data_IF_218858201449
#
_entry.id   IF_218858201449
#
_cell.length_a   1.000
_cell.length_b   1.000
_cell.length_c   1.000
_cell.angle_alpha   90.00
_cell.angle_beta   90.00
_cell.angle_gamma   90.00
#
_symmetry.space_group_name_H-M   'P 1'
#
loop_
_entity.id
_entity.type
_entity.pdbx_description
1 polymer ?
#
# COMPACT_ATOMS: atom_id res chain seq x y z
N UNK A 1 2.26 -23.83 32.79
CA UNK A 1 1.51 -24.31 32.20
C UNK A 1 2.15 -23.16 30.52
N UNK A 2 2.70 -23.58 29.53
CA UNK A 2 3.88 -22.59 28.72
C UNK A 2 3.58 -21.70 28.23
N UNK A 3 4.15 -20.42 28.01
CA UNK A 3 3.91 -19.36 27.09
C UNK A 3 4.87 -20.13 25.72
N UNK A 4 3.78 -20.85 25.51
CA UNK A 4 2.79 -21.19 23.86
C UNK A 4 1.63 -20.43 23.31
N UNK A 5 2.16 -19.12 23.57
CA UNK A 5 1.17 -18.28 22.86
C UNK A 5 1.92 -18.04 21.41
N UNK A 6 0.65 -19.07 20.76
CA UNK A 6 0.57 -19.45 19.14
C UNK A 6 0.88 -18.33 18.50
N UNK A 7 2.33 -18.75 18.09
CA UNK A 7 2.63 -17.80 16.91
C UNK A 7 2.53 -18.52 15.63
N UNK A 8 0.86 -18.42 15.61
CA UNK A 8 -0.13 -18.43 14.29
C UNK A 8 0.96 -17.82 12.95
N UNK A 9 1.96 -18.28 12.51
CA UNK A 9 2.65 -17.76 10.84
C UNK A 9 1.39 -17.23 10.51
N UNK A 10 1.72 -16.33 10.50
CA UNK A 10 0.43 -15.30 9.65
C UNK A 10 0.39 -15.16 8.44
N UNK A 11 1.61 -16.04 7.63
CA UNK A 11 1.83 -16.18 6.69
C UNK A 11 2.10 -17.38 6.09
N UNK A 12 0.87 -18.69 6.27
CA UNK A 12 1.29 -19.60 5.56
C UNK A 12 0.54 -20.21 4.24
N UNK A 13 1.36 -20.17 3.44
CA UNK A 13 1.30 -21.43 2.25
C UNK A 13 0.81 -22.71 1.83
N UNK A 14 0.61 -23.63 2.86
CA UNK A 14 0.36 -24.93 2.56
C UNK A 14 -0.80 -25.56 2.49
N UNK A 15 -2.12 -24.63 1.65
CA UNK A 15 -2.66 -24.73 1.28
C UNK A 15 -3.01 -24.22 -0.02
N UNK A 16 -2.04 -24.09 -0.56
CA UNK A 16 -1.80 -23.58 -1.85
C UNK A 16 -1.93 -24.56 -2.62
N UNK A 17 -2.95 -24.53 -3.92
CA UNK A 17 -2.60 -25.36 -4.93
C UNK A 17 -1.46 -25.31 -5.90
N UNK A 18 -0.97 -24.46 -5.57
CA UNK A 18 0.70 -23.87 -6.53
C UNK A 18 1.59 -24.02 -5.53
N UNK A 19 2.88 -24.19 -5.78
CA UNK A 19 4.09 -23.95 -5.28
C UNK A 19 3.87 -22.34 -5.35
N UNK A 20 4.97 -21.91 -4.24
CA UNK A 20 4.94 -20.09 -3.89
C UNK A 20 6.22 -20.47 -3.56
N UNK A 21 6.97 -19.36 -4.70
CA UNK A 21 8.20 -19.04 -4.35
C UNK A 21 8.65 -18.32 -2.51
N UNK A 22 9.50 -19.29 -2.98
CA UNK A 22 10.51 -18.75 -1.30
C UNK A 22 11.06 -17.20 -0.86
N UNK A 23 11.02 -16.47 -1.87
CA UNK A 23 11.56 -15.17 -1.89
C UNK A 23 10.38 -13.90 -1.94
N UNK A 24 9.34 -14.28 -2.56
CA UNK A 24 7.87 -14.17 -2.18
C UNK A 24 7.19 -14.18 -1.08
N UNK A 25 7.82 -15.38 -0.27
CA UNK A 25 7.20 -15.78 1.38
C UNK A 25 8.51 -14.90 2.36
N UNK A 26 9.34 -14.63 1.75
CA UNK A 26 10.29 -13.66 2.71
C UNK A 26 10.37 -12.56 2.48
N UNK A 27 10.12 -11.81 1.50
CA UNK A 27 9.72 -10.72 1.59
C UNK A 27 8.15 -10.26 1.99
N UNK A 28 6.74 -11.03 2.30
CA UNK A 28 6.00 -10.97 2.58
C UNK A 28 5.78 -11.08 4.45
N UNK A 29 6.41 -11.80 4.56
CA UNK A 29 6.92 -12.05 5.78
C UNK A 29 7.71 -10.75 6.44
N UNK A 30 8.63 -9.97 5.71
CA UNK A 30 8.83 -8.37 6.20
C UNK A 30 8.13 -8.02 6.00
N UNK A 31 7.07 -7.72 5.62
CA UNK A 31 6.40 -6.99 5.03
C UNK A 31 5.11 -6.88 6.24
N UNK A 32 4.42 -7.87 6.65
CA UNK A 32 4.15 -8.16 7.72
C UNK A 32 4.71 -7.78 8.87
N UNK A 33 5.54 -8.01 8.88
CA UNK A 33 6.46 -7.62 10.57
C UNK A 33 6.12 -6.10 10.47
N UNK A 34 6.85 -5.38 9.23
CA UNK A 34 6.33 -4.10 9.35
C UNK A 34 5.68 -3.36 9.30
N UNK A 35 4.57 -4.22 9.08
CA UNK A 35 2.98 -3.96 9.15
C UNK A 35 2.53 -3.74 10.64
N UNK A 36 3.19 -4.45 11.23
CA UNK A 36 3.00 -4.29 13.01
C UNK A 36 3.73 -4.02 13.66
N UNK A 37 4.75 -2.87 12.90
CA UNK A 37 5.67 -2.11 13.72
C UNK A 37 5.43 -0.82 13.91
N UNK A 38 6.01 0.14 14.55
CA UNK A 38 5.36 1.50 14.42
C UNK A 38 5.80 1.92 13.07
N UNK A 39 5.93 2.91 12.48
CA UNK A 39 6.10 3.19 10.82
C UNK A 39 6.89 4.88 11.53
N UNK A 40 7.05 5.91 10.23
CA UNK A 40 7.39 6.99 10.47
C UNK A 40 6.27 8.07 11.30
N UNK A 41 4.88 7.82 11.03
CA UNK A 41 3.84 8.62 11.16
C UNK A 41 2.85 8.21 11.77
N UNK A 42 2.57 6.84 12.05
CA UNK A 42 1.44 5.84 12.57
C UNK A 42 2.58 4.74 13.90
N UNK A 43 1.40 5.00 14.77
CA UNK A 43 2.01 3.35 15.57
C UNK A 43 1.35 2.26 14.77
N UNK A 44 1.98 1.15 15.38
CA UNK A 44 1.70 0.19 15.03
C UNK A 44 -0.07 -0.33 15.29
N UNK A 45 -0.63 0.09 16.18
CA UNK A 45 -1.99 -0.28 16.63
C UNK A 45 -2.76 0.41 15.58
N UNK A 46 -2.48 1.91 15.15
CA UNK A 46 -2.95 2.83 13.69
C UNK A 46 -2.82 1.84 12.48
N UNK A 47 -1.42 1.11 12.66
CA UNK A 47 -1.32 0.45 10.81
C UNK A 47 -2.12 -0.65 10.62
N UNK A 48 -2.15 -1.67 11.94
CA UNK A 48 -3.33 -1.95 11.79
C UNK A 48 -4.45 -1.84 11.74
N UNK A 49 -5.37 -1.12 12.21
CA UNK A 49 -6.34 -0.52 12.21
C UNK A 49 -6.70 0.10 10.88
N UNK A 50 -5.96 0.89 9.81
CA UNK A 50 -5.48 0.87 8.79
C UNK A 50 -6.05 -0.09 8.04
N UNK A 51 -5.33 -1.18 8.05
CA UNK A 51 -5.24 -2.47 7.50
C UNK A 51 -6.27 -3.25 7.78
N UNK A 52 -7.60 -3.12 8.86
CA UNK A 52 -8.91 -3.50 9.01
C UNK A 52 -9.73 -2.70 8.54
N UNK A 53 -9.72 -1.30 8.52
CA UNK A 53 -10.73 -0.57 7.26
C UNK A 53 -10.46 -1.38 5.82
N UNK A 54 -9.45 -0.83 5.47
CA UNK A 54 -9.23 -1.27 4.04
C UNK A 54 -9.44 -2.37 3.60
N UNK A 55 -10.03 -3.95 4.55
CA UNK A 55 -10.32 -4.87 4.51
C UNK A 55 -11.75 -4.47 4.09
N UNK A 56 -12.40 -3.95 5.54
CA UNK A 56 -13.81 -3.40 5.50
C UNK A 56 -14.42 -2.83 4.62
N UNK A 57 -13.71 -1.56 3.82
CA UNK A 57 -14.30 -0.76 2.92
C UNK A 57 -14.83 -1.86 1.36
N UNK A 58 -14.52 -2.69 0.87
CA UNK A 58 -15.04 -3.76 0.07
C UNK A 58 -16.71 -3.99 0.53
N UNK A 59 -17.19 -3.89 1.75
CA UNK A 59 -18.29 -4.27 2.05
C UNK A 59 -19.14 -3.28 2.47
N UNK A 60 -18.17 -1.70 3.02
CA UNK A 60 -19.36 -0.84 3.42
C UNK A 60 -20.32 -0.75 2.39
N UNK A 61 -21.42 -0.38 2.68
CA UNK A 61 -22.93 0.24 1.86
C UNK A 61 -22.48 1.48 1.61
N UNK A 62 -22.00 2.11 2.28
CA UNK A 62 -22.06 3.70 1.52
C UNK A 62 -20.79 3.87 0.50
N UNK A 63 -19.67 2.70 0.84
CA UNK A 63 -18.90 2.86 -0.61
C UNK A 63 -19.76 2.61 -1.49
N UNK A 64 -20.13 1.40 -1.99
CA UNK A 64 -20.81 0.80 -3.20
C UNK A 64 -22.20 2.02 -3.90
N UNK A 65 -22.73 2.51 -2.38
CA UNK A 65 -23.66 3.61 -2.89
C UNK A 65 -23.25 4.73 -3.83
N UNK A 66 -22.09 5.29 -2.82
CA UNK A 66 -20.93 6.72 -3.75
C UNK A 66 -20.44 6.08 -4.80
N UNK A 67 -19.78 4.75 -4.96
CA UNK A 67 -19.42 4.27 -5.99
C UNK A 67 -20.64 4.10 -7.53
N UNK A 68 -21.49 3.92 -7.39
CA UNK A 68 -22.70 3.72 -8.12
C UNK A 68 -22.94 5.17 -8.55
N UNK A 69 -22.79 5.75 -7.94
CA UNK A 69 -23.43 7.38 -7.93
C UNK A 69 -22.88 8.00 -8.51
N UNK A 70 -23.26 9.03 -10.11
CA UNK A 70 -22.95 9.84 -10.89
C UNK A 70 -21.20 10.68 -10.64
N UNK A 71 -21.57 11.10 -9.32
CA UNK A 71 -20.82 12.09 -8.30
C UNK A 71 -20.22 11.77 -7.28
N UNK A 72 -18.96 11.40 -6.98
CA UNK A 72 -19.07 11.05 -5.02
C UNK A 72 -19.34 11.92 -4.42
N UNK A 73 -19.34 13.40 -4.70
CA UNK A 73 -19.95 14.20 -3.98
C UNK A 73 -21.28 14.68 -4.10
N UNK A 74 -22.17 13.69 -4.73
CA UNK A 74 -23.40 14.10 -4.93
C UNK A 74 -24.40 12.82 -3.74
N UNK A 75 -23.48 12.40 -3.38
CA UNK A 75 -24.47 11.38 -1.60
C UNK A 75 -23.52 11.56 -0.47
N UNK A 76 -24.15 11.87 0.52
CA UNK A 76 -23.46 12.23 1.85
C UNK A 76 -24.45 10.96 2.23
N UNK A 77 -23.45 9.99 3.49
CA UNK A 77 -23.38 9.27 4.45
C UNK A 77 -22.26 8.96 5.38
N UNK A 78 -22.41 8.12 6.15
CA UNK A 78 -21.45 7.48 7.08
C UNK A 78 -21.03 6.07 6.28
N UNK A 79 -19.67 6.05 6.67
CA UNK A 79 -19.05 4.89 6.24
C UNK A 79 -19.50 3.51 7.58
N UNK A 80 -19.57 2.34 6.71
CA UNK A 80 -19.42 1.22 8.08
C UNK A 80 -18.37 1.25 8.46
N UNK A 81 -17.69 1.58 9.87
CA UNK A 81 -16.14 1.33 10.16
C UNK A 81 -16.13 -0.11 11.22
N UNK A 82 -15.24 -0.45 11.31
CA UNK A 82 -14.59 -1.68 12.23
C UNK A 82 -13.71 -0.98 13.11
N UNK A 83 -13.33 0.22 12.86
CA UNK A 83 -11.97 0.10 14.33
C UNK A 83 -12.20 1.99 14.47
N UNK A 84 -11.73 2.08 15.55
CA UNK A 84 -11.86 3.70 16.59
C UNK A 84 -11.24 4.73 15.52
N UNK A 85 -10.64 4.68 14.36
CA UNK A 85 -9.68 5.44 13.82
C UNK A 85 -10.77 6.95 13.34
N UNK A 86 -10.15 8.15 13.40
CA UNK A 86 -10.79 9.50 12.73
C UNK A 86 -11.21 9.25 11.99
N UNK A 87 -12.84 9.81 11.87
CA UNK A 87 -13.70 9.78 10.30
C UNK A 87 -12.85 10.09 9.40
N UNK A 88 -11.95 11.23 8.79
CA UNK A 88 -11.42 11.33 8.36
C UNK A 88 -9.97 10.60 7.59
N UNK A 89 -9.62 9.78 8.63
CA UNK A 89 -8.82 8.83 8.08
C UNK A 89 -9.22 7.72 7.21
N UNK A 90 -10.52 7.42 7.81
CA UNK A 90 -11.62 6.56 7.23
C UNK A 90 -11.94 6.32 6.10
N UNK A 91 -12.61 7.57 6.01
CA UNK A 91 -13.03 8.84 5.01
C UNK A 91 -11.77 8.37 3.33
N UNK A 92 -10.34 8.66 4.28
CA UNK A 92 -9.19 8.42 3.12
C UNK A 92 -9.21 7.04 2.89
N UNK A 93 -9.12 6.18 3.73
CA UNK A 93 -9.16 4.89 3.66
C UNK A 93 -9.99 4.18 2.30
N UNK A 94 -11.54 4.07 2.71
CA UNK A 94 -12.76 3.79 2.18
C UNK A 94 -12.47 4.54 0.76
N UNK A 95 -12.17 5.44 0.73
CA UNK A 95 -12.33 6.30 -0.96
C UNK A 95 -11.01 5.84 -1.94
N UNK A 96 -9.79 5.83 -1.05
CA UNK A 96 -8.71 5.28 -1.85
C UNK A 96 -9.53 3.79 -2.26
N UNK A 97 -9.49 3.18 -1.35
CA UNK A 97 -9.72 1.45 -1.87
C UNK A 97 -11.22 0.88 -2.39
N UNK A 98 -11.98 1.74 -2.52
CA UNK A 98 -13.14 1.40 -3.42
C UNK A 98 -13.35 2.36 -4.77
N UNK A 99 -12.59 3.46 -4.57
CA UNK A 99 -13.33 4.16 -5.93
C UNK A 99 -11.69 5.27 -6.22
N UNK A 100 -10.61 4.85 -6.20
CA UNK A 100 -9.46 5.49 -6.53
C UNK A 100 -9.46 6.63 -8.06
N UNK A 101 -9.93 5.92 -9.16
CA UNK A 101 -10.11 6.55 -10.42
C UNK A 101 -11.20 7.89 -10.20
N UNK A 102 -11.38 8.49 -9.13
CA UNK A 102 -12.40 9.76 -9.24
C UNK A 102 -11.81 10.49 -8.03
N UNK A 103 -10.39 10.00 -7.88
CA UNK A 103 -10.05 10.91 -6.42
C UNK A 103 -9.67 12.40 -7.07
N UNK A 104 -9.06 13.31 -6.58
CA UNK A 104 -9.54 14.96 -6.79
C UNK A 104 -8.31 15.35 -6.20
N UNK A 105 -7.40 16.70 -6.30
CA UNK A 105 -6.55 17.44 -5.26
C UNK A 105 -7.68 18.10 -4.02
N UNK A 106 -9.19 18.24 -4.70
CA UNK A 106 -9.96 18.34 -3.67
C UNK A 106 -10.12 17.79 -2.48
N UNK A 107 -10.11 16.49 -2.98
CA UNK A 107 -10.20 15.28 -1.74
C UNK A 107 -9.19 14.92 -1.33
N UNK A 108 -7.47 15.51 -1.47
CA UNK A 108 -6.74 15.44 -0.92
C UNK A 108 -6.77 16.91 0.09
N UNK A 109 -7.18 17.66 -0.54
CA UNK A 109 -6.94 19.30 0.25
C UNK A 109 -8.16 19.15 1.40
N UNK A 110 -9.56 18.24 1.57
CA UNK A 110 -10.55 18.21 2.50
C UNK A 110 -9.77 16.91 3.45
N UNK A 111 -9.31 16.11 3.06
CA UNK A 111 -8.01 15.22 4.41
C UNK A 111 -7.49 16.27 4.77
N UNK A 112 -6.68 17.41 4.56
CA UNK A 112 -5.59 17.98 4.69
C UNK A 112 -6.38 18.97 6.05
N UNK A 113 -7.53 19.29 5.38
CA UNK A 113 -8.22 20.62 6.39
C UNK A 113 -8.91 19.40 7.40
N UNK A 114 -9.39 18.03 7.16
CA UNK A 114 -10.28 17.32 8.13
C UNK A 114 -9.12 17.06 9.19
N UNK A 115 -7.77 17.37 9.40
CA UNK A 115 -6.41 17.52 10.36
C UNK A 115 -5.46 15.78 10.03
N UNK A 116 -5.54 15.42 8.92
CA UNK A 116 -4.84 14.78 8.39
C UNK A 116 -3.62 15.59 8.29
N UNK A 117 -1.79 15.04 8.35
CA UNK A 117 -0.87 15.82 7.73
C UNK A 117 -0.66 15.08 6.52
N UNK A 118 0.30 15.67 5.28
CA UNK A 118 0.35 14.97 4.01
C UNK A 118 1.16 13.45 3.77
N UNK A 119 2.09 13.49 5.49
CA UNK A 119 2.72 12.57 5.49
C UNK A 119 2.25 11.61 6.03
N UNK A 120 1.08 11.57 7.22
CA UNK A 120 0.20 10.72 7.20
C UNK A 120 -0.66 10.34 6.33
N UNK A 121 -1.12 10.78 5.35
CA UNK A 121 -2.01 10.63 4.43
C UNK A 121 -1.09 9.56 3.71
N UNK A 122 0.77 10.07 3.27
CA UNK A 122 1.11 8.96 2.50
C UNK A 122 1.93 7.71 2.59
N UNK A 123 1.97 7.66 4.68
CA UNK A 123 2.01 6.33 5.04
C UNK A 123 0.98 5.63 5.24
N UNK A 124 0.03 6.21 5.07
CA UNK A 124 -1.62 5.40 4.70
C UNK A 124 -1.54 4.78 3.65
N UNK A 125 -1.39 5.28 2.71
CA UNK A 125 -1.21 4.84 1.52
C UNK A 125 -0.23 3.49 1.14
N UNK A 126 0.53 3.97 1.83
CA UNK A 126 1.35 2.82 1.90
C UNK A 126 1.14 1.25 2.48
N UNK A 127 0.73 1.68 3.41
CA UNK A 127 0.04 0.66 4.70
C UNK A 127 -1.13 0.00 3.94
N UNK A 128 -1.93 0.73 3.03
CA UNK A 128 -3.08 0.35 1.99
C UNK A 128 -2.60 -0.74 1.23
N UNK A 129 -1.27 0.01 0.33
CA UNK A 129 -1.10 -0.79 -0.74
C UNK A 129 -0.28 -2.31 -0.27
N UNK A 130 0.57 -2.20 1.03
CA UNK A 130 1.22 -3.71 1.46
C UNK A 130 -0.15 -4.84 1.41
N UNK A 131 -1.23 -4.43 2.49
CA UNK A 131 -2.15 -4.85 2.68
C UNK A 131 -2.91 -5.43 1.16
N UNK A 132 -3.06 -4.40 0.52
CA UNK A 132 -3.68 -4.18 -0.89
C UNK A 132 -3.13 -5.93 -1.70
N UNK A 133 -1.70 -5.47 -1.88
CA UNK A 133 -0.55 -6.81 -2.49
C UNK A 133 -0.65 -8.15 -1.83
N UNK A 134 -0.81 -8.13 -0.65
CA UNK A 134 -0.58 -9.21 0.10
C UNK A 134 -2.57 -10.19 -0.26
N UNK A 135 -3.00 -9.53 0.17
CA UNK A 135 -4.22 -9.79 -0.32
C UNK A 135 -4.75 -10.17 -1.39
N UNK A 136 -4.78 -9.99 -2.48
CA UNK A 136 -4.49 -9.72 -3.91
C UNK A 136 -3.92 -11.40 -4.45
N UNK A 137 -3.56 -11.14 -3.57
CA UNK A 137 -2.29 -13.07 -3.98
C UNK A 137 -3.32 -14.15 -3.45
N UNK A 138 -2.99 -13.78 -2.39
CA UNK A 138 -4.16 -14.60 -1.52
C UNK A 138 -5.44 -14.94 -2.69
N UNK A 139 -6.22 -14.01 -2.84
CA UNK A 139 -7.21 -14.26 -3.64
C UNK A 139 -7.12 -14.95 -4.57
N UNK A 140 -6.37 -13.93 -5.59
CA UNK A 140 -6.02 -14.78 -6.93
C UNK A 140 -5.02 -16.44 -6.77
N UNK A 141 -4.91 -16.68 -5.61
CA UNK A 141 -4.40 -17.95 -5.17
C UNK A 141 -5.63 -19.27 -4.99
N UNK A 142 -6.50 -18.25 -4.89
CA UNK A 142 -8.02 -18.72 -4.28
C UNK A 142 -7.86 -19.69 -2.09
N UNK A 143 -6.81 -18.89 -2.35
CA UNK A 143 -6.56 -18.84 -0.38
C UNK A 143 -7.17 -17.97 0.64
N UNK A 144 -7.65 -18.31 1.66
CA UNK A 144 -7.76 -17.75 2.95
C UNK A 144 -6.79 -16.41 2.41
N UNK A 145 -7.50 -14.66 3.17
CA UNK A 145 -6.78 -13.79 3.39
C UNK A 145 -6.18 -14.19 4.78
N UNK A 146 -4.40 -13.27 4.54
CA UNK A 146 -3.83 -13.84 6.12
C UNK A 146 -4.63 -13.38 7.19
N UNK A 147 -4.12 -13.63 8.55
CA UNK A 147 -4.71 -12.67 9.51
C UNK A 147 -3.94 -11.45 9.81
N UNK A 148 -4.34 -10.72 10.05
CA UNK A 148 -3.68 -9.16 10.41
C UNK A 148 -2.44 -9.69 12.12
N UNK A 149 -1.36 -9.26 11.39
CA UNK A 149 -0.24 -9.47 12.61
C UNK A 149 -0.87 -8.72 14.00
N UNK A 150 -0.42 -9.03 15.08
CA UNK A 150 -0.90 -8.13 16.38
C UNK A 150 0.23 -7.02 16.35
N UNK A 151 -0.32 -5.63 16.87
CA UNK A 151 -0.02 -4.71 16.52
C UNK A 151 1.45 -4.53 17.86
N UNK A 152 2.87 -4.28 17.25
CA UNK A 152 3.97 -4.33 18.02
C UNK A 152 4.14 -2.60 18.66
N UNK A 153 3.68 -2.51 20.26
CA UNK A 153 3.95 -1.30 20.81
C UNK A 153 5.28 -0.15 20.29
N UNK A 154 5.24 1.30 20.22
CA UNK A 154 6.08 1.53 20.09
C UNK A 154 5.86 3.22 19.65
N UNK A 155 6.59 4.27 19.70
CA UNK A 155 6.37 5.89 18.84
C UNK A 155 6.49 5.31 17.32
N UNK A 156 5.92 6.05 16.57
CA UNK A 156 6.37 6.37 15.44
C UNK A 156 7.52 7.73 15.19
N UNK A 157 8.29 7.43 13.92
CA UNK A 157 9.41 8.54 13.98
C UNK A 157 9.64 9.94 13.94
N UNK A 158 8.52 10.08 13.11
CA UNK A 158 7.89 11.01 12.64
C UNK A 158 9.31 12.37 11.88
N UNK A 159 9.40 11.05 11.24
CA UNK A 159 11.08 11.64 10.20
C UNK A 159 10.02 12.15 8.63
N UNK A 160 10.48 13.54 8.70
CA UNK A 160 9.83 13.82 7.06
C UNK A 160 10.89 14.66 6.26
N UNK A 161 11.07 13.87 5.38
CA UNK A 161 12.37 14.24 4.30
C UNK A 161 12.82 15.45 4.08
N UNK A 162 13.42 16.35 4.29
CA UNK A 162 14.24 17.64 3.68
C UNK A 162 13.81 17.98 2.41
N UNK A 163 14.30 17.26 1.76
CA UNK A 163 14.07 17.43 0.24
C UNK A 163 12.60 17.44 -0.47
N UNK A 164 11.97 16.89 0.39
CA UNK A 164 10.59 17.08 -0.26
C UNK A 164 10.10 18.36 -0.47
N UNK A 165 9.47 18.28 -2.00
CA UNK A 165 8.57 19.46 -2.74
C UNK A 165 7.87 19.33 -3.15
N UNK A 166 6.94 19.99 -3.86
CA UNK A 166 5.25 20.30 -4.54
C UNK A 166 5.91 20.17 -5.83
N UNK A 167 4.53 19.65 -7.08
CA UNK A 167 5.35 20.27 -8.32
C UNK A 167 4.88 18.48 -9.07
N UNK A 168 5.18 17.47 -8.57
CA UNK A 168 4.86 16.45 -9.08
C UNK A 168 3.69 15.55 -8.99
N UNK A 169 2.92 16.09 -7.67
CA UNK A 169 1.80 15.25 -7.30
C UNK A 169 0.78 16.19 -6.62
N UNK A 170 0.06 15.79 -6.06
CA UNK A 170 -0.54 16.73 -5.08
C UNK A 170 -0.04 16.81 -3.57
N UNK A 171 0.87 15.72 -3.45
CA UNK A 171 1.55 15.27 -2.26
C UNK A 171 2.99 15.84 -2.78
N UNK A 172 3.96 15.97 -1.67
CA UNK A 172 5.42 16.23 -1.51
C UNK A 172 5.75 14.79 -2.14
N UNK A 173 6.95 14.82 -2.72
CA UNK A 173 7.75 14.17 -3.12
C UNK A 173 9.02 14.41 -3.32
N UNK A 174 10.37 13.33 -3.04
CA UNK A 174 11.61 14.08 -2.64
C UNK A 174 12.30 12.97 -4.29
N UNK A 175 12.90 13.71 -5.07
CA UNK A 175 13.66 13.75 -6.63
C UNK A 175 14.58 13.14 -5.52
N UNK A 176 15.69 12.29 -6.98
CA UNK A 176 16.82 11.57 -6.43
C UNK A 176 18.02 12.93 -6.12
N UNK A 177 17.71 13.42 -6.88
CA UNK A 177 18.60 14.94 -6.93
C UNK A 177 18.43 15.55 -5.60
N UNK A 178 17.43 15.24 -4.49
CA UNK A 178 17.14 16.05 -3.57
C UNK A 178 17.28 15.33 -1.77
N UNK A 179 17.84 14.29 -2.34
CA UNK A 179 18.36 12.98 -1.20
C UNK A 179 19.51 13.46 -0.51
N UNK A 180 19.22 13.11 1.07
CA UNK A 180 20.34 13.37 1.84
C UNK A 180 20.87 12.19 1.99
N UNK A 181 21.49 11.99 3.34
CA UNK A 181 22.26 10.77 3.99
C UNK A 181 21.05 10.30 4.64
N UNK A 182 20.01 10.95 5.08
CA UNK A 182 18.81 10.72 6.34
C UNK A 182 18.24 9.30 5.28
N UNK A 183 17.63 9.58 3.97
CA UNK A 183 17.04 9.36 3.15
C UNK A 183 18.21 7.89 1.84
N UNK A 184 19.64 7.52 2.03
CA UNK A 184 20.45 6.50 1.64
C UNK A 184 19.73 5.69 1.75
N UNK A 185 19.48 5.11 0.46
CA UNK A 185 19.64 3.79 -0.13
C UNK A 185 17.94 3.50 -0.52
N UNK A 186 16.82 5.27 -0.59
CA UNK A 186 15.88 4.91 -0.70
C UNK A 186 14.94 4.54 -2.01
N UNK A 187 15.99 5.09 -2.97
CA UNK A 187 16.28 4.25 -4.61
C UNK A 187 16.91 3.04 -5.26
N UNK A 188 17.59 2.71 -3.99
CA UNK A 188 18.57 1.47 -4.21
C UNK A 188 17.98 0.63 -5.32
N UNK A 189 18.22 0.10 -6.41
CA UNK A 189 17.82 -0.61 -7.64
C UNK A 189 17.08 -0.34 -8.32
N UNK A 190 16.47 0.77 -7.85
CA UNK A 190 15.60 1.81 -8.75
C UNK A 190 15.30 2.84 -9.58
N UNK A 191 15.23 3.08 -10.78
CA UNK A 191 15.39 4.14 -12.24
C UNK A 191 14.62 5.21 -10.89
N UNK A 192 13.98 5.47 -9.94
CA UNK A 192 13.58 6.71 -9.30
C UNK A 192 12.62 7.28 -10.42
N UNK A 193 11.92 6.63 -11.57
CA UNK A 193 10.83 7.21 -12.29
C UNK A 193 9.59 7.61 -11.16
N UNK A 194 8.19 8.56 -11.75
CA UNK A 194 7.33 8.75 -10.89
C UNK A 194 6.78 8.09 -10.23
N UNK A 195 6.58 6.50 -10.50
CA UNK A 195 5.92 5.43 -9.89
C UNK A 195 6.74 5.01 -8.55
N UNK A 196 8.02 4.90 -8.62
CA UNK A 196 9.25 5.03 -7.46
C UNK A 196 9.08 5.95 -6.32
N UNK A 197 8.84 7.16 -6.60
CA UNK A 197 8.24 8.84 -5.79
C UNK A 197 7.04 8.63 -5.70
N UNK A 198 6.20 8.09 -5.79
CA UNK A 198 5.03 8.26 -5.27
C UNK A 198 4.87 8.12 -3.54
N UNK A 199 5.39 7.11 -2.82
CA UNK A 199 5.50 6.96 -1.63
C UNK A 199 6.52 7.62 -0.88
N UNK A 200 7.57 8.61 -1.51
CA UNK A 200 8.67 9.03 -1.50
C UNK A 200 8.70 10.47 -0.32
N UNK A 201 7.50 10.61 0.29
CA UNK A 201 7.39 11.45 1.26
C UNK A 201 7.53 10.59 2.59
N UNK A 202 7.61 9.40 2.51
CA UNK A 202 7.84 8.51 3.95
C UNK A 202 8.65 7.67 3.14
N UNK A 203 10.31 8.07 3.20
CA UNK A 203 10.77 6.62 2.23
C UNK A 203 10.99 5.31 3.12
N UNK A 204 10.64 4.84 4.17
CA UNK A 204 10.33 3.43 4.53
C UNK A 204 9.08 3.14 3.82
N UNK A 205 8.01 3.64 3.29
CA UNK A 205 7.05 2.77 2.63
C UNK A 205 7.64 2.82 0.78
N UNK A 206 8.21 3.35 0.52
CA UNK A 206 8.94 3.81 -0.42
C UNK A 206 10.28 1.98 -0.86
N UNK A 207 11.31 1.88 0.23
CA UNK A 207 11.95 0.64 0.46
C UNK A 207 10.86 -1.05 0.63
N UNK A 208 9.98 -0.33 1.36
CA UNK A 208 8.63 -1.45 2.08
C UNK A 208 7.89 -1.75 0.71
N UNK A 209 7.23 -1.41 0.32
CA UNK A 209 6.65 -1.38 -1.36
C UNK A 209 7.56 -2.15 -2.20
N UNK A 210 8.66 -1.38 -2.22
CA UNK A 210 9.73 -1.98 -3.59
C UNK A 210 10.47 -3.44 -3.42
N UNK A 211 10.75 -3.70 -1.66
CA UNK A 211 10.98 -4.69 -1.31
C UNK A 211 9.93 -6.20 -1.80
N UNK A 212 8.50 -5.74 -1.77
CA UNK A 212 7.47 -6.89 -2.20
C UNK A 212 7.42 -6.51 -3.82
N UNK A 213 7.53 -5.45 -4.81
CA UNK A 213 6.91 -5.35 -5.76
C UNK A 213 8.15 -6.13 -6.83
N UNK A 214 9.18 -5.71 -6.02
CA UNK A 214 10.27 -6.67 -6.85
C UNK A 214 10.08 -8.27 -7.02
N UNK A 215 9.41 -8.85 -6.15
CA UNK A 215 9.39 -10.07 -6.23
C UNK A 215 7.71 -10.40 -6.74
N UNK A 216 6.81 -9.90 -6.59
CA UNK A 216 5.69 -9.95 -7.07
C UNK A 216 5.56 -9.55 -8.54
N UNK A 217 6.33 -8.79 -8.43
CA UNK A 217 6.34 -8.45 -10.61
C UNK A 217 7.72 -8.60 -10.63
N UNK A 218 8.77 -7.90 -11.48
CA UNK A 218 10.00 -7.96 -11.80
C UNK A 218 10.62 -7.12 -10.93
N UNK A 219 12.18 -6.90 -10.09
CA UNK A 219 12.46 -5.68 -10.06
C UNK A 219 13.41 -4.68 -11.26
N UNK A 220 13.38 -3.54 -11.11
CA UNK A 220 13.00 -2.50 -11.72
C UNK A 220 14.35 -2.85 -13.22
N UNK A 221 15.40 -2.94 -12.78
CA UNK A 221 16.42 -3.72 -14.07
C UNK A 221 15.78 -4.65 -14.95
N UNK A 222 15.36 -5.73 -14.76
CA UNK A 222 14.35 -6.61 -15.30
C UNK A 222 13.71 -6.18 -15.96
N UNK A 223 13.04 -5.70 -15.92
CA UNK A 223 11.72 -4.45 -16.77
C UNK A 223 12.37 -4.23 -18.22
N UNK A 224 13.34 -3.83 -18.28
CA UNK A 224 13.79 -3.35 -19.65
C UNK A 224 14.99 -4.24 -20.37
N UNK A 225 14.90 -5.78 -19.13
CA UNK A 225 15.64 -6.64 -20.02
C UNK A 225 15.00 -7.50 -20.75
N UNK A 226 15.01 -7.10 -22.55
CA UNK A 226 14.02 -8.02 -22.97
C UNK A 226 14.46 -9.16 -23.99
N UNK A 227 15.92 -9.51 -23.53
CA UNK A 227 16.73 -10.17 -24.20
C UNK A 227 16.79 -11.56 -23.02
N UNK A 228 15.97 -11.35 -21.68
CA UNK A 228 15.71 -12.39 -20.56
C UNK A 228 14.67 -12.78 -20.25
N UNK A 229 13.56 -13.88 -20.08
CA UNK A 229 12.33 -13.93 -19.64
C UNK A 229 12.48 -14.47 -17.95
N UNK A 230 12.45 -13.84 -16.95
CA UNK A 230 12.86 -13.91 -15.58
C UNK A 230 11.86 -15.06 -15.02
N UNK A 231 10.73 -14.95 -15.93
CA UNK A 231 9.61 -15.47 -15.02
C UNK A 231 8.90 -16.19 -16.49
N UNK A 232 7.81 -17.72 -15.70
CA UNK A 232 6.82 -18.38 -16.61
C UNK A 232 6.39 -17.57 -17.87
N UNK A 233 5.60 -16.26 -17.78
CA UNK A 233 5.56 -14.92 -18.38
C UNK A 233 5.96 -14.34 -19.07
N UNK A 234 6.21 -14.38 -20.48
CA UNK A 234 6.93 -13.16 -20.91
C UNK A 234 7.29 -11.69 -20.70
N UNK A 235 7.87 -10.94 -21.22
CA UNK A 235 7.52 -9.42 -21.03
C UNK A 235 6.13 -8.89 -21.50
N UNK A 236 5.97 -9.97 -22.68
CA UNK A 236 4.30 -8.99 -23.28
C UNK A 236 3.70 -9.49 -22.44
N UNK A 237 3.31 -10.82 -22.25
CA UNK A 237 2.52 -11.28 -21.25
C UNK A 237 2.15 -10.13 -19.59
N UNK A 238 3.48 -10.44 -19.47
CA UNK A 238 3.05 -9.87 -18.11
C UNK A 238 2.99 -8.16 -18.84
N UNK A 239 3.28 -7.47 -19.39
CA UNK A 239 2.54 -5.66 -19.62
C UNK A 239 1.06 -6.01 -19.98
N UNK A 240 0.83 -6.71 -20.98
CA UNK A 240 -0.54 -7.09 -21.12
C UNK A 240 -1.35 -7.58 -20.00
N UNK A 241 -0.95 -8.25 -18.90
CA UNK A 241 -1.64 -8.30 -18.05
C UNK A 241 -1.67 -6.79 -17.07
N UNK A 242 -1.01 -6.51 -16.37
CA UNK A 242 -0.65 -4.85 -16.30
C UNK A 242 -1.13 -3.81 -16.87
N UNK A 243 -1.48 -3.44 -17.97
CA UNK A 243 -2.69 -3.01 -18.78
C UNK A 243 -3.76 -2.71 -18.51
N UNK A 244 -4.47 -3.97 -18.33
CA UNK A 244 -5.37 -4.92 -18.40
C UNK A 244 -6.05 -4.40 -16.70
N UNK A 245 -4.92 -4.74 -15.97
CA UNK A 245 -5.38 -4.37 -14.19
C UNK A 245 -5.32 -2.85 -14.11
N UNK A 246 -4.38 -2.12 -15.39
CA UNK A 246 -4.13 -0.48 -15.10
C UNK A 246 -5.42 0.04 -15.37
N UNK A 247 -6.25 -0.60 -16.70
CA UNK A 247 -7.04 -0.14 -17.45
C UNK A 247 -8.60 -0.18 -16.09
N UNK A 248 -8.75 -1.46 -15.89
CA UNK A 248 -10.02 -1.85 -14.88
C UNK A 248 -9.69 -1.04 -13.59
N UNK A 249 -8.72 -0.76 -13.01
CA UNK A 249 -8.49 0.55 -11.39
C UNK A 249 -8.63 1.81 -11.95
N UNK A 250 -8.62 2.10 -13.63
CA UNK A 250 -8.41 3.34 -13.31
C UNK A 250 -7.02 3.77 -13.27
N UNK A 251 -5.78 3.18 -13.38
CA UNK A 251 -4.62 4.09 -13.09
C UNK A 251 -4.59 4.76 -14.61
N UNK A 252 -4.94 5.93 -14.85
CA UNK A 252 -4.32 6.94 -15.71
C UNK A 252 -3.41 7.87 -15.36
N UNK A 253 -2.39 8.03 -16.43
CA UNK A 253 -0.83 8.84 -16.39
C UNK A 253 -1.35 10.12 -16.98
#
# INVERSE_FOLDING_TARGET
MSVEAAMVESLDYRLSPLPVRGDLIAAQKRAWARLAAPGEWWSGAVRIAIAEETRAAERCGFCRERKAALSPYAVTGAHETVTDLPEVLVEVIHRIRTDPGRLTRRFYEEALAGGLSDAEYVETVGVMATVIAIDSFCDAMGLPRHSLPAPVAGEPRQRRPAGAKEGLAWVPTVAPEDLTDAEAGMYDGLSAVNIHRALSLVPAEVVGFFDMDSVHYLPDGQLRDYGTEYRALTHAQTEFLAGRVSVINRCVY
#
